data_IF_171761934761
#
_entry.id   IF_171761934761
#
_cell.length_a   1.000
_cell.length_b   1.000
_cell.length_c   1.000
_cell.angle_alpha   90.00
_cell.angle_beta   90.00
_cell.angle_gamma   90.00
#
_symmetry.space_group_name_H-M   'P 1'
#
loop_
_entity.id
_entity.type
_entity.pdbx_description
1 polymer ?
#
# COMPACT_ATOMS: atom_id res chain seq x y z
N UNK A 1 -24.97 -17.48 -14.80
CA UNK A 1 -24.08 -16.80 -15.24
C UNK A 1 -22.88 -17.35 -15.30
N UNK A 2 -22.37 -17.05 -17.00
CA UNK A 2 -20.83 -18.18 -17.85
C UNK A 2 -19.99 -16.70 -17.25
N UNK A 3 -19.12 -16.67 -17.25
CA UNK A 3 -17.62 -15.62 -17.49
C UNK A 3 -17.33 -16.04 -18.84
N UNK A 4 -17.35 -14.73 -19.35
CA UNK A 4 -16.98 -14.83 -20.78
C UNK A 4 -15.62 -14.37 -21.07
N UNK A 5 -14.95 -13.19 -20.48
CA UNK A 5 -14.04 -12.75 -20.45
C UNK A 5 -13.24 -12.42 -19.52
N UNK A 6 -11.82 -12.48 -19.09
CA UNK A 6 -11.11 -11.76 -18.12
C UNK A 6 -9.69 -11.02 -19.04
N UNK A 7 -9.89 -9.79 -18.49
CA UNK A 7 -9.40 -8.58 -19.29
C UNK A 7 -8.24 -8.35 -18.35
N UNK A 8 -7.00 -7.80 -18.49
CA UNK A 8 -6.09 -7.16 -17.41
C UNK A 8 -5.61 -5.52 -18.49
N UNK A 9 -6.27 -4.62 -17.99
CA UNK A 9 -6.01 -3.33 -18.97
C UNK A 9 -5.38 -2.87 -18.67
N UNK A 10 -3.96 -3.00 -18.95
CA UNK A 10 -2.65 -2.11 -18.79
C UNK A 10 -3.00 -0.29 -19.53
N UNK A 11 -3.03 0.04 -18.56
CA UNK A 11 -3.15 1.96 -19.06
C UNK A 11 -1.65 2.45 -18.29
N UNK A 12 -1.68 3.46 -19.60
CA UNK A 12 -0.39 3.94 -19.41
C UNK A 12 -0.64 5.80 -19.56
N UNK A 13 -0.37 6.39 -18.78
CA UNK A 13 -0.32 8.14 -18.98
C UNK A 13 0.65 8.81 -18.62
N UNK A 14 1.41 9.04 -19.87
CA UNK A 14 2.81 10.28 -20.21
C UNK A 14 2.26 11.28 -19.32
N UNK A 15 3.00 11.79 -18.55
CA UNK A 15 3.91 13.12 -17.91
C UNK A 15 3.47 14.16 -18.79
N UNK A 16 2.74 15.20 -18.84
CA UNK A 16 3.01 16.35 -19.65
C UNK A 16 4.61 17.06 -19.46
N UNK A 17 4.95 16.67 -18.29
CA UNK A 17 6.32 17.24 -18.34
C UNK A 17 6.91 15.86 -17.37
N UNK A 18 8.40 15.38 -17.04
CA UNK A 18 8.56 14.34 -16.72
C UNK A 18 9.08 15.57 -15.10
N UNK A 19 8.74 14.41 -14.07
CA UNK A 19 9.27 15.31 -12.90
C UNK A 19 10.32 14.79 -12.28
N UNK A 20 11.46 15.02 -11.75
CA UNK A 20 13.17 14.81 -11.48
C UNK A 20 13.21 15.62 -10.14
N UNK A 21 13.31 14.50 -9.50
CA UNK A 21 13.05 14.37 -7.54
C UNK A 21 14.74 13.99 -7.30
N UNK A 22 15.35 15.33 -7.05
CA UNK A 22 17.17 15.26 -6.40
C UNK A 22 17.07 14.14 -5.11
N UNK A 23 17.86 12.90 -4.74
CA UNK A 23 18.13 12.62 -3.11
C UNK A 23 19.83 12.40 -3.08
N UNK A 24 20.54 11.85 -2.04
CA UNK A 24 21.41 12.28 -1.52
C UNK A 24 22.01 11.24 -2.87
N UNK A 25 21.83 10.07 -3.17
CA UNK A 25 22.66 9.41 -3.93
C UNK A 25 22.18 9.04 -5.72
N UNK A 26 21.41 10.65 -5.96
CA UNK A 26 21.62 10.87 -6.95
C UNK A 26 20.20 11.58 -7.71
N UNK A 27 19.27 11.03 -8.68
CA UNK A 27 17.95 11.75 -8.74
C UNK A 27 17.12 10.60 -9.25
N UNK A 28 15.47 10.56 -9.14
CA UNK A 28 14.61 10.00 -9.34
C UNK A 28 14.04 10.87 -10.68
N UNK A 29 13.69 10.08 -12.04
CA UNK A 29 12.65 10.88 -13.24
C UNK A 29 11.79 10.04 -13.46
N UNK A 30 10.27 10.82 -13.16
CA UNK A 30 9.45 9.93 -13.26
C UNK A 30 8.65 10.81 -14.75
N UNK A 31 8.50 10.02 -15.76
CA UNK A 31 7.87 10.45 -17.32
C UNK A 31 6.10 9.50 -17.26
N UNK A 32 5.75 9.03 -16.65
CA UNK A 32 4.25 8.45 -16.54
C UNK A 32 4.20 7.93 -15.52
N UNK A 33 2.77 7.70 -15.70
CA UNK A 33 2.22 6.60 -14.35
C UNK A 33 1.13 5.91 -15.16
N UNK A 34 1.29 4.30 -14.69
CA UNK A 34 0.85 3.03 -15.14
C UNK A 34 -0.31 2.84 -14.17
N UNK A 35 -1.37 2.42 -14.50
CA UNK A 35 -2.46 1.37 -13.73
C UNK A 35 -2.53 0.19 -14.49
N UNK A 36 -3.55 -0.62 -13.65
CA UNK A 36 -3.95 -1.95 -14.25
C UNK A 36 -5.35 -1.90 -13.77
N UNK A 37 -6.83 -2.07 -14.58
CA UNK A 37 -7.78 -2.54 -14.00
C UNK A 37 -8.04 -4.19 -14.76
N UNK A 38 -8.00 -4.21 -13.92
CA UNK A 38 -9.25 -5.94 -14.27
C UNK A 38 -10.67 -5.87 -14.67
N UNK A 39 -11.01 -6.68 -15.29
CA UNK A 39 -12.66 -6.43 -15.91
C UNK A 39 -12.51 -8.13 -15.89
N UNK A 40 -13.66 -8.28 -15.82
CA UNK A 40 -14.43 -9.86 -15.99
C UNK A 40 -15.69 -9.57 -16.23
N UNK A 41 -16.28 -10.15 -17.77
CA UNK A 41 -17.27 -10.10 -18.09
C UNK A 41 -17.91 -11.48 -18.07
N UNK A 42 -19.67 -11.50 -17.92
CA UNK A 42 -20.45 -12.71 -17.89
C UNK A 42 -20.85 -12.43 -19.11
N UNK A 43 -22.14 -14.12 -20.00
CA UNK A 43 -23.02 -14.37 -20.46
C UNK A 43 -24.06 -13.28 -20.38
N UNK A 44 -24.87 -12.55 -19.43
CA UNK A 44 -25.59 -11.67 -18.14
C UNK A 44 -25.27 -10.50 -18.57
N UNK A 45 -24.03 -9.60 -19.29
CA UNK A 45 -23.53 -8.02 -19.06
C UNK A 45 -23.77 -7.96 -17.68
N UNK A 46 -23.32 -8.94 -16.83
CA UNK A 46 -22.70 -8.01 -15.29
C UNK A 46 -21.05 -8.32 -15.43
N UNK A 47 -20.96 -7.07 -15.13
CA UNK A 47 -19.24 -6.44 -15.08
C UNK A 47 -18.07 -6.37 -13.85
N UNK A 48 -17.41 -7.34 -13.49
CA UNK A 48 -16.39 -7.26 -12.60
C UNK A 48 -15.46 -6.28 -12.21
N UNK A 49 -15.01 -5.26 -11.73
CA UNK A 49 -13.65 -4.87 -11.56
C UNK A 49 -13.09 -4.96 -10.58
N UNK A 50 -11.31 -4.61 -10.70
CA UNK A 50 -10.60 -4.89 -9.73
C UNK A 50 -9.06 -4.18 -10.12
N UNK A 51 -8.29 -3.25 -9.19
CA UNK A 51 -7.05 -2.90 -9.11
C UNK A 51 -6.15 -3.95 -9.63
N UNK A 52 -5.12 -3.47 -10.09
CA UNK A 52 -4.22 -4.54 -10.11
C UNK A 52 -2.98 -4.41 -10.46
N UNK A 53 -1.54 -4.71 -10.24
CA UNK A 53 -0.44 -4.59 -10.50
C UNK A 53 -0.46 -3.78 -11.24
N UNK A 54 0.20 -2.86 -11.66
CA UNK A 54 0.45 -2.01 -13.47
C UNK A 54 1.75 -2.55 -13.43
N UNK A 55 1.87 -4.33 -14.30
CA UNK A 55 2.92 -4.76 -15.31
C UNK A 55 2.29 -5.58 -15.65
N UNK A 56 3.07 -5.91 -16.66
CA UNK A 56 3.02 -6.37 -18.19
C UNK A 56 3.28 -8.05 -17.60
N UNK A 57 4.14 -8.46 -16.89
CA UNK A 57 4.26 -10.04 -16.30
C UNK A 57 3.02 -10.26 -15.74
N UNK A 58 2.55 -9.57 -14.73
CA UNK A 58 0.78 -10.15 -13.93
C UNK A 58 0.15 -9.97 -15.08
N UNK A 59 -0.09 -9.10 -15.80
CA UNK A 59 -1.02 -9.15 -16.97
C UNK A 59 -0.97 -10.56 -17.92
N UNK A 60 -0.30 -11.09 -18.60
CA UNK A 60 0.31 -11.81 -18.84
C UNK A 60 0.54 -13.09 -18.31
N UNK A 61 0.96 -12.93 -16.70
CA UNK A 61 0.69 -14.01 -15.90
C UNK A 61 -1.36 -14.52 -16.04
N UNK A 62 -1.97 -13.20 -15.84
CA UNK A 62 -3.65 -13.10 -15.64
C UNK A 62 -4.14 -14.11 -17.12
N UNK A 63 -3.58 -13.59 -18.36
CA UNK A 63 -3.86 -13.88 -19.25
C UNK A 63 -3.77 -15.77 -19.48
N UNK A 64 -2.37 -16.33 -19.50
CA UNK A 64 -2.14 -17.36 -19.82
C UNK A 64 -2.43 -18.22 -18.41
N UNK A 65 -2.29 -18.37 -17.65
CA UNK A 65 -2.29 -18.90 -16.13
C UNK A 65 -3.75 -18.71 -15.88
N UNK A 66 -4.37 -18.10 -15.70
CA UNK A 66 -5.45 -17.56 -14.93
C UNK A 66 -6.78 -17.87 -15.63
N UNK A 67 -6.49 -16.80 -16.53
CA UNK A 67 -7.90 -17.00 -17.42
C UNK A 67 -8.30 -18.41 -17.96
N UNK A 68 -7.25 -19.22 -18.46
CA UNK A 68 -7.83 -20.38 -18.71
C UNK A 68 -8.71 -21.80 -18.01
N UNK A 69 -8.86 -20.99 -16.59
CA UNK A 69 -9.30 -21.83 -15.20
C UNK A 69 -10.99 -20.93 -15.15
N UNK A 70 -11.34 -20.07 -15.47
CA UNK A 70 -12.57 -18.60 -15.46
C UNK A 70 -13.07 -18.88 -16.63
N UNK A 71 -12.97 -19.09 -18.18
CA UNK A 71 -13.70 -19.06 -19.62
C UNK A 71 -14.22 -20.27 -19.48
N UNK A 72 -15.79 -19.68 -19.24
CA UNK A 72 -16.80 -20.65 -19.62
C UNK A 72 -17.28 -21.67 -18.24
N UNK A 73 -16.86 -20.94 -16.68
CA UNK A 73 -17.27 -21.38 -15.55
C UNK A 73 -18.26 -20.60 -15.24
N UNK A 74 -19.45 -21.29 -14.70
CA UNK A 74 -20.03 -20.84 -13.96
C UNK A 74 -19.47 -19.86 -12.94
N UNK A 75 -20.33 -18.80 -12.63
CA UNK A 75 -20.13 -17.53 -11.85
C UNK A 75 -20.14 -18.24 -10.44
N UNK A 76 -18.86 -18.39 -9.59
CA UNK A 76 -19.01 -18.99 -8.31
C UNK A 76 -18.68 -18.29 -6.88
N UNK A 77 -18.66 -18.43 -5.76
CA UNK A 77 -17.96 -18.10 -4.55
C UNK A 77 -16.40 -17.91 -4.70
N UNK A 78 -15.54 -16.64 -4.85
CA UNK A 78 -14.39 -16.87 -4.90
C UNK A 78 -13.22 -17.07 -3.33
N UNK A 79 -13.84 -17.69 -2.58
CA UNK A 79 -13.36 -18.07 -1.26
C UNK A 79 -12.19 -18.39 -1.16
N UNK A 80 -12.20 -19.33 -1.77
CA UNK A 80 -10.58 -20.55 -2.19
C UNK A 80 -10.21 -20.07 -3.27
N UNK A 81 -10.13 -19.18 -4.07
CA UNK A 81 -9.60 -19.01 -5.53
C UNK A 81 -8.50 -18.85 -5.68
N UNK A 82 -7.78 -17.95 -4.70
CA UNK A 82 -6.20 -17.81 -4.83
C UNK A 82 -5.31 -19.04 -4.13
N UNK A 83 -6.01 -19.59 -2.82
CA UNK A 83 -5.56 -21.12 -2.81
C UNK A 83 -5.17 -22.26 -3.42
N UNK A 84 -6.46 -22.01 -4.05
CA UNK A 84 -6.43 -23.57 -5.27
C UNK A 84 -5.82 -23.43 -5.91
N UNK A 85 -5.73 -21.79 -6.72
CA UNK A 85 -4.45 -21.47 -7.92
C UNK A 85 -3.09 -21.85 -7.50
N UNK A 86 -2.75 -21.30 -6.21
CA UNK A 86 -1.49 -20.99 -5.81
C UNK A 86 -1.07 -22.51 -5.49
N UNK A 87 -1.90 -23.81 -5.13
CA UNK A 87 -1.66 -24.88 -5.30
C UNK A 87 -1.53 -25.87 -6.08
N UNK A 88 -1.94 -25.35 -7.41
CA UNK A 88 -1.67 -25.79 -8.82
C UNK A 88 -0.72 -25.04 -9.26
N UNK A 89 -0.42 -23.94 -8.95
CA UNK A 89 0.51 -23.09 -9.90
C UNK A 89 1.56 -22.84 -9.25
N UNK A 90 1.96 -22.83 -8.28
CA UNK A 90 2.95 -22.05 -7.25
C UNK A 90 2.59 -20.75 -6.93
N UNK A 91 3.33 -20.13 -5.67
CA UNK A 91 3.14 -18.82 -5.20
C UNK A 91 3.65 -17.83 -6.32
N UNK A 92 4.05 -17.72 -7.34
CA UNK A 92 4.59 -16.81 -8.64
C UNK A 92 3.37 -16.17 -8.73
N UNK A 93 2.14 -16.75 -9.10
CA UNK A 93 1.16 -16.42 -9.47
C UNK A 93 0.05 -15.63 -7.96
N UNK A 94 0.49 -15.64 -7.37
CA UNK A 94 -0.16 -14.98 -5.39
C UNK A 94 -0.80 -13.84 -5.96
N UNK A 95 -0.28 -13.03 -6.65
CA UNK A 95 -0.57 -11.57 -6.72
C UNK A 95 -1.44 -11.37 -7.98
N UNK A 96 -1.16 -11.98 -9.06
CA UNK A 96 -1.83 -12.21 -9.88
C UNK A 96 -3.47 -12.56 -9.86
N UNK A 97 -3.68 -13.52 -9.08
CA UNK A 97 -4.52 -14.54 -8.25
C UNK A 97 -5.42 -13.60 -7.72
N UNK A 98 -4.63 -13.14 -7.05
CA UNK A 98 -5.36 -12.11 -5.66
C UNK A 98 -6.06 -10.61 -6.63
N UNK A 99 -5.64 -10.22 -7.49
CA UNK A 99 -6.42 -9.25 -8.35
C UNK A 99 -7.38 -10.14 -9.23
N UNK A 100 -7.29 -10.78 -9.74
CA UNK A 100 -8.52 -11.46 -10.20
C UNK A 100 -9.49 -11.77 -9.48
N UNK A 101 -9.27 -12.08 -7.89
CA UNK A 101 -10.27 -12.27 -6.99
C UNK A 101 -11.09 -11.56 -6.83
N UNK A 102 -10.21 -10.08 -6.42
CA UNK A 102 -10.97 -9.11 -6.25
C UNK A 102 -11.94 -8.79 -7.28
N UNK A 103 -11.96 -8.88 -8.80
CA UNK A 103 -12.69 -8.86 -9.55
C UNK A 103 -14.15 -10.02 -9.68
N UNK A 104 -13.71 -10.45 -9.09
CA UNK A 104 -14.24 -12.09 -8.64
C UNK A 104 -15.32 -11.45 -7.72
N UNK A 105 -15.19 -10.81 -6.49
CA UNK A 105 -15.94 -11.13 -5.69
C UNK A 105 -16.75 -9.70 -5.76
N UNK A 106 -16.37 -8.91 -6.45
CA UNK A 106 -16.92 -7.08 -7.37
C UNK A 106 -17.67 -8.37 -8.21
N UNK A 107 -18.53 -9.12 -9.04
CA UNK A 107 -19.43 -9.74 -10.06
C UNK A 107 -20.13 -10.65 -8.73
N UNK A 108 -19.74 -11.34 -7.99
CA UNK A 108 -20.41 -12.06 -6.70
C UNK A 108 -21.06 -11.27 -6.04
N UNK A 109 -20.70 -10.43 -4.95
CA UNK A 109 -21.44 -9.43 -4.78
C UNK A 109 -22.94 -8.60 -5.77
N UNK A 110 -22.54 -8.03 -6.54
CA UNK A 110 -23.17 -7.61 -7.71
C UNK A 110 -24.35 -8.75 -8.15
N UNK A 111 -24.18 -10.10 -8.53
CA UNK A 111 -24.82 -11.21 -8.76
C UNK A 111 -25.69 -11.17 -7.57
N UNK A 112 -25.16 -11.63 -6.38
CA UNK A 112 -25.74 -11.65 -4.97
C UNK A 112 -26.77 -10.68 -4.39
N UNK A 113 -26.43 -9.53 -5.23
CA UNK A 113 -27.03 -8.13 -4.60
C UNK A 113 -26.41 -8.04 -2.99
N UNK A 114 -25.74 -8.30 -2.42
CA UNK A 114 -24.73 -8.00 -1.29
C UNK A 114 -23.76 -7.14 -1.13
N UNK A 115 -22.86 -6.40 -0.33
CA UNK A 115 -21.52 -5.68 -0.17
C UNK A 115 -20.61 -7.03 -0.15
N UNK A 116 -19.57 -6.69 -0.85
CA UNK A 116 -17.91 -7.57 -0.95
C UNK A 116 -17.87 -7.41 1.05
N UNK A 117 -18.21 -6.95 1.50
CA UNK A 117 -17.93 -6.37 3.13
C UNK A 117 -18.63 -7.82 3.85
N UNK A 118 -20.20 -8.40 3.37
CA UNK A 118 -20.75 -9.66 4.00
C UNK A 118 -19.80 -10.85 3.97
N UNK A 119 -19.15 -10.94 2.76
CA UNK A 119 -18.53 -12.47 2.74
C UNK A 119 -17.18 -12.51 3.70
N UNK A 120 -16.70 -11.01 4.43
CA UNK A 120 -15.29 -10.89 5.46
C UNK A 120 -16.05 -10.84 6.55
N UNK A 121 -17.37 -11.30 7.04
CA UNK A 121 -17.63 -11.24 8.17
C UNK A 121 -18.51 -9.98 8.73
N UNK A 122 -18.77 -9.10 8.01
CA UNK A 122 -19.66 -7.48 8.09
C UNK A 122 -18.34 -6.79 8.30
N UNK A 123 -19.13 -5.14 8.36
CA UNK A 123 -18.57 -3.93 9.08
C UNK A 123 -18.54 -4.12 10.14
N UNK A 124 -16.77 -3.85 10.39
CA UNK A 124 -16.45 -3.56 12.24
C UNK A 124 -16.15 -1.96 12.62
N UNK A 125 -15.91 -1.16 11.10
CA UNK A 125 -15.70 0.30 11.22
C UNK A 125 -16.67 0.83 10.60
N UNK A 126 -17.26 2.32 11.19
CA UNK A 126 -17.85 3.09 9.79
C UNK A 126 -16.96 4.00 8.78
N UNK A 127 -15.61 4.23 9.38
CA UNK A 127 -14.47 4.78 8.97
C UNK A 127 -12.65 4.40 8.77
N UNK A 128 -12.13 4.21 8.18
CA UNK A 128 -11.24 3.85 8.27
C UNK A 128 -9.94 5.49 8.35
N UNK A 129 -8.80 5.40 9.44
CA UNK A 129 -8.10 6.45 9.64
C UNK A 129 -7.43 6.34 8.25
N UNK A 130 -6.90 7.52 7.47
CA UNK A 130 -5.97 8.16 6.71
C UNK A 130 -4.72 8.23 7.01
N UNK A 131 -3.55 8.38 7.07
CA UNK A 131 -2.48 9.39 6.98
C UNK A 131 -1.94 9.54 5.54
N UNK A 132 -1.83 10.74 5.43
CA UNK A 132 -1.43 11.65 4.43
C UNK A 132 -0.26 11.36 3.41
N UNK A 133 0.16 10.65 2.82
CA UNK A 133 1.34 10.27 2.18
C UNK A 133 2.27 11.10 0.85
N UNK A 134 2.88 11.31 1.25
CA UNK A 134 3.45 12.76 0.24
C UNK A 134 5.34 12.60 0.27
N UNK A 135 5.46 13.71 -0.10
CA UNK A 135 7.35 14.10 0.35
C UNK A 135 7.46 13.10 -0.51
N UNK A 136 8.21 13.92 -1.60
CA UNK A 136 9.44 12.73 -2.61
C UNK A 136 10.83 13.95 -2.45
N UNK A 137 11.39 13.71 -1.70
CA UNK A 137 12.95 14.55 -1.72
C UNK A 137 13.03 15.78 -2.09
N UNK A 138 12.25 16.58 -1.17
CA UNK A 138 12.60 17.79 -1.18
C UNK A 138 13.45 18.22 0.09
N UNK A 139 13.77 19.14 0.02
CA UNK A 139 14.49 20.20 1.22
C UNK A 139 13.88 19.82 2.51
N UNK A 140 14.64 19.84 3.79
CA UNK A 140 13.90 19.83 5.31
C UNK A 140 12.69 21.06 5.61
N UNK A 141 13.02 21.84 4.95
CA UNK A 141 12.27 22.84 5.00
C UNK A 141 10.38 23.01 4.45
N UNK A 142 11.02 22.43 3.17
CA UNK A 142 9.42 21.89 2.22
C UNK A 142 9.06 20.60 2.61
N UNK A 143 9.55 19.88 3.50
CA UNK A 143 9.05 18.78 3.90
C UNK A 143 8.28 19.28 5.40
N UNK A 144 8.73 19.86 6.24
CA UNK A 144 7.97 20.61 7.43
C UNK A 144 6.42 21.74 6.52
N UNK A 145 6.88 21.54 5.86
CA UNK A 145 5.87 23.12 5.22
C UNK A 145 4.75 22.54 4.62
N UNK A 146 4.82 20.86 3.75
CA UNK A 146 3.61 20.10 3.33
C UNK A 146 3.42 19.64 4.22
N UNK A 147 4.08 19.18 5.62
CA UNK A 147 3.81 18.49 6.78
C UNK A 147 2.59 19.23 7.56
N UNK A 148 2.74 20.49 7.78
CA UNK A 148 1.76 20.98 8.32
C UNK A 148 0.69 21.37 7.05
N UNK A 149 0.53 21.61 6.28
CA UNK A 149 -0.59 21.55 4.85
C UNK A 149 -1.19 20.38 4.68
N UNK A 150 -0.74 19.46 5.01
CA UNK A 150 -1.48 17.99 5.16
C UNK A 150 -2.42 17.72 6.57
N UNK A 151 -1.60 18.41 7.63
CA UNK A 151 -2.11 18.10 8.97
C UNK A 151 -3.87 19.27 8.72
N UNK A 152 -3.28 20.41 7.98
CA UNK A 152 -4.49 21.14 8.01
C UNK A 152 -5.63 20.78 6.62
N UNK A 153 -5.49 19.71 6.63
CA UNK A 153 -6.55 19.01 5.53
C UNK A 153 -7.05 18.17 6.51
N UNK A 154 -6.88 17.82 7.76
CA UNK A 154 -7.29 16.80 8.94
C UNK A 154 -6.34 15.56 9.14
N UNK A 155 -5.35 15.47 8.46
CA UNK A 155 -4.72 14.02 8.86
C UNK A 155 -4.06 13.96 9.88
N UNK A 156 -4.53 13.19 10.72
CA UNK A 156 -3.95 12.43 12.12
C UNK A 156 -2.53 12.47 12.08
N UNK A 157 -1.85 11.60 10.86
CA UNK A 157 -0.48 11.46 9.97
C UNK A 157 0.29 11.67 8.82
N UNK A 158 1.38 12.20 9.20
CA UNK A 158 2.26 12.53 7.83
C UNK A 158 3.14 11.09 7.42
N UNK A 159 3.09 10.51 6.00
CA UNK A 159 4.32 10.15 6.02
C UNK A 159 5.39 10.04 4.91
N UNK A 160 6.36 10.30 4.61
CA UNK A 160 7.48 11.02 3.68
C UNK A 160 8.59 10.45 3.74
N UNK A 161 9.28 10.52 2.24
CA UNK A 161 10.25 9.67 1.92
C UNK A 161 11.59 10.30 2.14
N UNK A 162 12.29 10.41 3.15
CA UNK A 162 13.74 10.43 3.32
C UNK A 162 14.83 9.97 2.95
N UNK A 163 15.55 11.25 2.19
CA UNK A 163 17.09 10.47 1.41
C UNK A 163 17.56 11.77 1.22
N UNK A 164 18.31 12.68 2.11
CA UNK A 164 18.89 14.05 1.72
C UNK A 164 20.11 13.67 2.55
N UNK A 165 20.51 13.00 3.37
CA UNK A 165 21.70 12.18 3.89
C UNK A 165 21.61 12.57 5.06
N UNK A 166 22.24 11.36 6.04
CA UNK A 166 22.09 11.74 7.25
C UNK A 166 21.46 12.64 8.76
N UNK A 167 22.71 13.37 7.89
CA UNK A 167 22.32 14.87 8.99
C UNK A 167 21.14 15.73 8.53
N UNK A 168 21.09 15.86 7.19
CA UNK A 168 19.76 16.33 7.18
C UNK A 168 18.46 15.74 6.57
N UNK A 169 18.28 14.11 7.40
CA UNK A 169 17.28 13.18 7.31
C UNK A 169 17.01 13.59 8.83
N UNK A 170 18.09 13.07 9.58
CA UNK A 170 17.56 14.45 11.25
C UNK A 170 16.68 15.42 11.56
N UNK A 171 17.44 16.43 10.83
CA UNK A 171 16.99 17.90 10.61
C UNK A 171 15.39 17.75 9.81
N UNK A 172 15.10 17.17 9.13
CA UNK A 172 14.00 17.16 8.69
C UNK A 172 12.78 16.42 9.44
N UNK A 173 13.42 15.77 10.07
CA UNK A 173 13.02 14.99 11.15
C UNK A 173 12.14 16.22 12.51
N UNK A 174 13.44 17.04 12.89
CA UNK A 174 13.00 17.87 13.46
C UNK A 174 12.14 19.11 13.02
N UNK A 175 12.41 19.49 11.83
CA UNK A 175 11.67 20.51 11.49
C UNK A 175 10.25 20.43 10.96
N UNK A 176 9.81 19.38 11.31
CA UNK A 176 8.57 18.40 10.74
C UNK A 176 7.94 18.46 12.13
N UNK A 177 8.65 17.67 13.10
CA UNK A 177 8.13 18.23 14.21
C UNK A 177 7.90 19.48 15.12
N UNK A 178 8.59 20.62 14.65
CA UNK A 178 8.22 21.79 15.37
C UNK A 178 7.37 22.18 14.16
N UNK A 179 6.81 22.27 12.95
CA UNK A 179 6.03 22.37 12.26
C UNK A 179 4.46 21.88 12.62
N UNK A 180 4.40 20.93 12.64
CA UNK A 180 3.16 20.04 13.18
C UNK A 180 2.69 19.70 14.60
N UNK A 181 3.70 20.08 15.63
CA UNK A 181 3.19 19.75 17.13
C UNK A 181 3.35 18.00 17.36
N UNK A 182 3.21 18.02 18.79
CA UNK A 182 3.29 16.78 19.14
C UNK A 182 2.43 15.74 18.75
N UNK A 183 1.61 15.62 18.48
CA UNK A 183 0.13 15.30 18.18
C UNK A 183 0.34 14.46 17.29
N UNK A 184 1.07 14.63 15.91
CA UNK A 184 0.28 14.48 14.46
C UNK A 184 1.51 13.34 14.50
N UNK A 185 1.24 12.12 14.07
CA UNK A 185 2.17 10.74 13.68
C UNK A 185 2.99 11.59 12.55
N UNK A 186 4.08 11.16 12.16
CA UNK A 186 5.48 11.26 11.53
C UNK A 186 5.54 9.94 11.45
N UNK A 187 5.62 9.29 9.99
CA UNK A 187 6.01 8.24 9.48
C UNK A 187 6.79 8.38 8.22
N UNK A 188 8.17 7.53 8.46
CA UNK A 188 9.19 7.83 7.64
C UNK A 188 9.35 6.89 6.47
N UNK A 189 9.17 6.80 5.32
CA UNK A 189 9.20 5.56 4.17
C UNK A 189 10.93 6.13 3.77
N UNK A 190 11.49 4.79 4.69
CA UNK A 190 13.23 5.15 3.86
C UNK A 190 13.69 3.83 3.31
N UNK A 191 12.74 3.39 2.25
CA UNK A 191 13.32 2.19 1.85
C UNK A 191 14.86 2.72 0.23
N UNK A 192 14.76 4.66 0.44
CA UNK A 192 15.70 4.76 -0.22
C UNK A 192 16.87 4.68 0.30
N UNK A 193 16.49 4.30 1.38
CA UNK A 193 18.63 4.28 2.14
C UNK A 193 19.11 3.19 1.68
N UNK A 194 18.82 2.17 1.42
CA UNK A 194 19.48 0.66 0.96
C UNK A 194 19.36 0.77 -0.60
N UNK A 195 18.97 1.60 -1.51
CA UNK A 195 18.82 1.96 -2.85
C UNK A 195 19.66 2.95 -3.63
N UNK A 196 20.26 3.91 -2.73
CA UNK A 196 21.41 4.78 -3.05
C UNK A 196 22.76 4.45 -3.59
N UNK A 197 22.84 3.10 -3.72
CA UNK A 197 24.16 2.57 -4.41
C UNK A 197 25.05 2.80 -3.31
N UNK A 198 26.12 3.70 -3.66
CA UNK A 198 27.70 3.97 -2.56
C UNK A 198 27.23 4.87 -2.12
N UNK A 199 26.22 5.29 -1.71
CA UNK A 199 25.15 6.42 -1.31
C UNK A 199 24.28 5.20 -0.17
N UNK A 200 24.10 4.58 0.06
CA UNK A 200 23.11 3.58 0.61
C UNK A 200 23.53 3.67 1.89
N UNK A 201 22.90 3.66 2.85
CA UNK A 201 23.38 4.22 5.05
C UNK A 201 23.46 2.59 4.90
N UNK A 202 24.69 2.70 5.49
CA UNK A 202 25.02 1.08 6.58
C UNK A 202 24.13 0.87 7.53
N UNK A 203 23.86 -0.39 8.11
CA UNK A 203 23.04 -0.37 9.15
C UNK A 203 23.45 0.11 10.75
N UNK A 204 24.81 0.29 10.72
CA UNK A 204 25.30 1.02 11.98
C UNK A 204 24.86 2.81 11.35
N UNK A 205 24.58 3.27 10.34
CA UNK A 205 23.88 4.79 10.20
C UNK A 205 22.20 4.61 10.45
N UNK A 206 21.43 3.51 9.98
CA UNK A 206 20.43 3.00 10.62
C UNK A 206 19.63 3.34 11.69
N UNK A 207 20.86 2.33 12.85
CA UNK A 207 20.80 2.05 14.57
C UNK A 207 20.74 3.34 14.65
N UNK A 208 21.83 4.79 14.00
CA UNK A 208 22.09 5.53 14.91
C UNK A 208 20.91 6.88 14.81
N UNK A 209 20.53 6.46 13.43
CA UNK A 209 19.55 7.41 13.05
C UNK A 209 18.17 7.07 13.52
N UNK A 210 17.92 5.90 13.81
CA UNK A 210 16.57 5.37 14.76
C UNK A 210 16.36 5.75 16.08
N UNK A 211 17.64 5.33 16.57
CA UNK A 211 17.67 6.27 18.15
C UNK A 211 17.52 7.83 18.39
N UNK A 212 18.28 8.74 17.11
CA UNK A 212 18.46 9.96 17.30
C UNK A 212 16.77 10.46 16.91
N UNK A 213 16.15 9.66 15.81
CA UNK A 213 14.76 10.36 15.81
C UNK A 213 13.66 9.56 16.78
N UNK A 214 14.19 8.73 17.67
CA UNK A 214 12.79 8.34 18.22
C UNK A 214 12.33 9.51 19.68
N UNK A 215 13.48 9.97 20.07
CA UNK A 215 12.84 11.44 20.76
C UNK A 215 11.30 12.42 20.18
N UNK A 216 11.78 12.21 19.13
CA UNK A 216 10.84 13.00 17.85
C UNK A 216 9.25 11.96 17.71
N UNK A 217 9.14 11.20 18.66
CA UNK A 217 7.56 10.43 18.76
C UNK A 217 7.53 9.90 17.32
N UNK A 218 8.28 9.02 16.63
CA UNK A 218 8.17 8.58 15.38
C UNK A 218 7.22 7.65 15.45
N UNK A 219 6.41 7.71 14.61
CA UNK A 219 5.09 6.47 14.56
C UNK A 219 5.45 5.21 13.96
N UNK A 220 6.08 5.65 13.12
CA UNK A 220 7.30 3.89 12.22
C UNK A 220 8.05 4.64 11.25
N UNK A 221 9.12 3.86 11.55
CA UNK A 221 10.08 3.77 10.12
C UNK A 221 9.86 2.17 9.25
N UNK A 222 10.05 2.91 8.26
CA UNK A 222 9.32 1.68 7.38
C UNK A 222 10.66 1.02 6.22
N UNK A 223 10.84 0.44 6.14
CA UNK A 223 11.78 -0.47 5.27
C UNK A 223 12.75 0.36 5.00
N UNK A 224 13.63 0.62 6.37
CA UNK A 224 14.97 1.23 6.49
C UNK A 224 16.15 0.56 5.96
N UNK A 225 16.03 -0.72 5.96
CA UNK A 225 16.80 -1.75 5.67
C UNK A 225 16.44 -2.80 4.64
N UNK A 226 17.73 -3.17 3.62
CA UNK A 226 17.34 -4.19 2.73
C UNK A 226 16.37 -5.62 3.04
N UNK A 227 14.85 -5.66 2.06
CA UNK A 227 13.73 -6.39 2.76
C UNK A 227 14.28 -7.66 2.99
N UNK A 228 15.55 -8.28 2.19
CA UNK A 228 15.85 -9.40 2.61
C UNK A 228 16.66 -10.26 3.71
N UNK A 229 16.72 -8.73 4.66
CA UNK A 229 17.87 -8.94 5.64
C UNK A 229 17.11 -9.06 6.64
N UNK A 230 16.48 -10.49 6.97
CA UNK A 230 15.58 -10.61 8.14
C UNK A 230 16.36 -10.69 9.54
N UNK A 231 17.72 -10.77 9.47
CA UNK A 231 18.48 -10.66 11.02
C UNK A 231 18.38 -9.14 11.47
N UNK A 232 19.26 -8.26 9.98
CA UNK A 232 19.45 -6.89 10.48
C UNK A 232 18.01 -6.31 10.95
N UNK A 233 16.28 -6.57 10.26
CA UNK A 233 15.06 -5.64 10.75
C UNK A 233 14.95 -6.59 12.36
N UNK A 234 14.92 -7.96 12.35
CA UNK A 234 14.89 -8.37 14.04
C UNK A 234 15.59 -7.61 14.62
N UNK A 235 17.28 -7.15 14.67
CA UNK A 235 18.02 -6.40 15.57
C UNK A 235 17.24 -5.50 15.69
N UNK A 236 17.34 -4.24 14.72
CA UNK A 236 16.76 -3.26 14.22
C UNK A 236 15.40 -2.81 15.44
N UNK A 237 14.20 -4.11 15.48
CA UNK A 237 13.22 -3.71 16.22
C UNK A 237 13.25 -4.15 17.63
N UNK A 238 14.40 -4.97 17.92
CA UNK A 238 14.95 -5.64 19.10
C UNK A 238 15.50 -4.49 20.16
N UNK A 239 15.60 -3.38 19.38
CA UNK A 239 16.14 -1.86 20.36
C UNK A 239 15.16 -1.09 20.85
N UNK A 240 14.27 -1.19 20.44
CA UNK A 240 12.75 -0.59 20.80
C UNK A 240 12.93 0.79 20.50
N UNK A 241 13.36 1.32 19.42
CA UNK A 241 14.22 3.12 19.22
C UNK A 241 12.42 3.55 18.76
N UNK A 242 12.02 3.27 17.84
CA UNK A 242 11.31 3.48 16.78
C UNK A 242 10.41 1.94 16.35
N UNK A 243 8.76 2.27 15.87
CA UNK A 243 8.12 0.72 15.46
C UNK A 243 9.16 0.59 14.05
N UNK A 244 8.89 -0.46 13.66
CA UNK A 244 9.46 -0.71 12.04
C UNK A 244 8.31 -1.25 11.09
N UNK A 245 8.07 -0.91 10.57
CA UNK A 245 6.85 -0.96 9.38
C UNK A 245 7.81 -1.84 8.10
N UNK A 246 7.13 -2.70 7.81
CA UNK A 246 7.50 -3.60 6.44
C UNK A 246 6.32 -4.19 5.93
N UNK A 247 6.85 -4.63 4.47
CA UNK A 247 5.50 -5.91 4.02
C UNK A 247 5.43 -5.38 2.41
N UNK A 248 5.53 -4.04 2.07
CA UNK A 248 5.06 -4.17 0.41
C UNK A 248 5.85 -4.45 -0.23
N UNK A 249 6.64 -5.02 -0.13
CA UNK A 249 7.68 -6.01 -1.33
C UNK A 249 7.98 -7.17 -0.72
N UNK A 250 7.09 -7.66 0.21
CA UNK A 250 6.86 -9.33 -0.07
C UNK A 250 6.09 -9.64 -0.94
N UNK A 251 6.11 -11.09 -1.82
CA UNK A 251 5.89 -11.39 -2.96
C UNK A 251 4.84 -12.47 -2.83
N UNK A 252 4.48 -13.24 -1.09
CA UNK A 252 3.61 -14.21 -1.46
C UNK A 252 3.96 -14.17 0.42
N UNK A 253 2.56 -15.28 1.23
CA UNK A 253 2.15 -15.36 2.08
C UNK A 253 2.88 -15.81 3.26
N UNK A 254 4.26 -16.38 2.80
CA UNK A 254 5.49 -17.17 3.27
C UNK A 254 6.39 -15.60 3.87
N UNK A 255 6.47 -14.70 2.43
CA UNK A 255 7.17 -13.65 3.22
C UNK A 255 6.45 -12.72 4.69
N UNK A 256 5.41 -12.56 4.75
CA UNK A 256 4.50 -12.13 5.69
C UNK A 256 5.06 -13.22 6.59
N UNK A 257 4.68 -14.21 7.34
CA UNK A 257 4.81 -15.61 7.80
C UNK A 257 6.33 -15.25 8.58
N UNK A 258 7.19 -15.06 7.34
CA UNK A 258 9.10 -14.99 8.01
C UNK A 258 8.92 -13.54 8.50
N UNK A 259 8.20 -12.29 8.26
CA UNK A 259 8.69 -11.16 8.98
C UNK A 259 8.11 -11.30 10.03
N UNK A 260 6.56 -11.89 10.30
CA UNK A 260 6.37 -12.38 12.00
C UNK A 260 6.59 -12.89 12.79
N UNK A 261 7.02 -14.34 12.00
CA UNK A 261 7.82 -15.24 12.43
C UNK A 261 9.15 -15.01 13.29
N UNK A 262 9.71 -14.12 12.70
CA UNK A 262 11.18 -14.02 13.35
C UNK A 262 11.24 -12.28 14.29
N UNK A 263 10.11 -12.19 14.60
CA UNK A 263 9.93 -10.59 15.02
C UNK A 263 10.70 -9.36 14.18
N UNK A 264 10.70 -9.70 13.41
CA UNK A 264 11.39 -7.97 12.27
C UNK A 264 10.88 -6.49 12.55
N UNK A 265 9.06 -6.55 12.54
CA UNK A 265 7.75 -5.73 12.50
C UNK A 265 7.45 -5.45 13.32
N UNK A 266 6.78 -4.06 13.79
CA UNK A 266 5.71 -3.92 15.04
C UNK A 266 4.61 -3.25 13.82
N UNK A 267 4.84 -3.15 12.56
CA UNK A 267 3.07 -3.11 11.59
C UNK A 267 3.64 -3.49 10.52
N UNK A 268 3.01 -4.28 9.60
CA UNK A 268 3.02 -4.86 9.09
C UNK A 268 2.21 -4.70 7.71
N UNK A 269 2.89 -3.90 6.52
CA UNK A 269 2.09 -3.25 5.74
C UNK A 269 1.99 -4.09 4.50
N UNK A 270 0.70 -3.82 4.15
CA UNK A 270 -0.09 -4.49 2.16
C UNK A 270 -0.97 -3.72 1.84
N UNK A 271 -1.51 -4.12 0.66
CA UNK A 271 -2.32 -4.09 -0.07
C UNK A 271 -3.10 -4.91 -0.92
N UNK A 272 -4.73 -4.84 -1.29
CA UNK A 272 -5.52 -5.68 -1.38
C UNK A 272 -5.03 -5.76 -2.91
N UNK A 273 -4.25 -4.87 -4.19
CA UNK A 273 -3.93 -5.21 -5.55
C UNK A 273 -2.71 -5.95 -5.47
N UNK A 274 -1.57 -6.21 -4.40
CA UNK A 274 -0.38 -6.75 -4.71
C UNK A 274 0.07 -7.99 -3.60
N UNK A 275 -0.99 -8.21 -2.70
CA UNK A 275 -0.98 -9.18 -1.90
C UNK A 275 -2.11 -10.70 -1.56
N UNK A 276 -2.46 -10.92 -2.58
CA UNK A 276 -3.15 -11.77 -2.59
C UNK A 276 -5.14 -11.36 -2.74
N UNK A 277 -5.31 -10.73 -2.96
CA UNK A 277 -6.36 -10.02 -2.47
C UNK A 277 -7.08 -9.75 -1.19
N UNK A 278 -8.29 -9.46 -1.10
CA UNK A 278 -9.09 -9.95 -0.09
C UNK A 278 -8.89 -10.86 0.95
N UNK A 279 -8.82 -12.08 0.26
CA UNK A 279 -8.67 -13.56 1.07
C UNK A 279 -7.22 -13.02 1.66
N UNK A 280 -6.02 -12.53 0.50
CA UNK A 280 -5.11 -12.54 1.13
C UNK A 280 -5.06 -11.81 1.71
N UNK A 281 -5.55 -10.87 2.21
CA UNK A 281 -5.10 -9.49 3.42
C UNK A 281 -5.94 -10.15 4.35
N UNK A 282 -7.10 -10.44 4.20
CA UNK A 282 -7.90 -11.14 5.47
C UNK A 282 -6.57 -12.20 6.55
N UNK A 283 -6.02 -13.20 5.43
CA UNK A 283 -5.19 -14.11 6.33
C UNK A 283 -3.64 -13.57 7.03
N UNK A 284 -3.41 -12.38 6.51
CA UNK A 284 -2.34 -11.15 6.68
C UNK A 284 -2.47 -10.74 7.75
N UNK A 285 -3.95 -10.02 8.04
CA UNK A 285 -4.41 -9.37 9.23
C UNK A 285 -4.40 -10.78 10.40
N UNK A 286 -5.31 -11.66 9.86
CA UNK A 286 -5.36 -12.83 10.91
C UNK A 286 -4.00 -13.28 11.53
N UNK A 287 -2.78 -12.65 10.96
CA UNK A 287 -1.57 -13.32 11.16
C UNK A 287 -0.91 -12.08 12.41
N UNK A 288 -1.54 -11.23 12.13
CA UNK A 288 -1.00 -9.60 12.71
C UNK A 288 -1.43 -10.00 14.26
N UNK A 289 -2.96 -9.78 14.20
CA UNK A 289 -3.57 -10.12 15.49
C UNK A 289 -3.02 -11.44 16.31
N UNK A 290 -2.45 -12.65 15.75
CA UNK A 290 -1.52 -13.44 16.54
C UNK A 290 0.00 -13.55 16.70
N UNK A 291 0.12 -12.41 16.33
CA UNK A 291 1.54 -12.20 16.76
C UNK A 291 1.67 -10.59 17.17
N UNK A 292 0.13 -9.99 17.83
CA UNK A 292 0.34 -8.82 18.17
C UNK A 292 1.33 -7.69 18.21
N UNK A 293 0.88 -8.03 16.39
CA UNK A 293 1.23 -6.71 15.50
C UNK A 293 0.51 -6.20 14.93
N UNK A 294 0.16 -4.85 14.30
CA UNK A 294 -0.58 -3.95 14.06
C UNK A 294 -0.33 -3.58 12.50
N UNK A 295 -1.35 -3.75 11.34
CA UNK A 295 -1.34 -3.67 10.39
C UNK A 295 -1.95 -2.23 9.53
N UNK A 296 -0.78 -1.87 8.69
CA UNK A 296 -1.58 -0.56 8.14
C UNK A 296 -1.52 -1.21 6.59
N UNK A 297 -2.79 -0.30 5.69
CA UNK A 297 -2.68 -0.43 4.57
C UNK A 297 -1.79 0.13 3.68
N UNK A 298 -0.95 -0.42 2.81
CA UNK A 298 -0.19 0.50 1.90
C UNK A 298 -1.10 0.35 1.02
N UNK A 299 -0.80 2.22 -0.36
CA UNK A 299 -1.64 1.94 -1.35
C UNK A 299 -0.59 3.08 -2.02
N UNK A 300 -0.27 2.71 -3.13
CA UNK A 300 0.55 3.72 -4.25
C UNK A 300 -0.15 3.15 -5.85
N UNK A 301 -1.36 3.59 -5.97
CA UNK A 301 -2.38 2.85 -6.87
C UNK A 301 -3.07 4.16 -7.33
N UNK A 302 -3.94 4.24 -8.19
CA UNK A 302 -5.39 4.70 -8.90
C UNK A 302 -6.27 4.97 -7.65
N UNK A 303 -7.02 5.48 -7.74
CA UNK A 303 -8.43 6.25 -6.88
C UNK A 303 -9.30 4.89 -6.54
N UNK A 304 -9.01 3.86 -7.39
CA UNK A 304 -9.97 2.78 -7.22
C UNK A 304 -9.01 1.20 -6.31
N UNK A 305 -7.73 1.41 -5.70
CA UNK A 305 -7.08 0.98 -4.87
C UNK A 305 -7.14 1.01 -3.06
N UNK A 306 -7.13 2.29 -2.99
CA UNK A 306 -7.77 2.88 -1.75
C UNK A 306 -9.32 2.24 -1.53
N UNK A 307 -10.13 2.55 -2.32
CA UNK A 307 -11.92 1.70 -2.42
C UNK A 307 -11.22 0.59 -1.57
N UNK A 308 -10.68 -0.62 -2.28
CA UNK A 308 -10.89 -2.19 -2.10
C UNK A 308 -10.29 -1.89 -0.75
N UNK A 309 -8.75 -1.08 -0.66
CA UNK A 309 -8.64 -1.48 0.97
C UNK A 309 -9.23 -1.01 1.92
N UNK A 310 -9.74 0.01 2.35
CA UNK A 310 -10.81 0.42 3.11
C UNK A 310 -12.34 -0.45 2.84
N UNK A 311 -12.56 -0.98 2.03
CA UNK A 311 -14.01 -1.99 1.99
C UNK A 311 -12.92 -3.41 2.90
N UNK A 312 -11.60 -3.83 2.63
CA UNK A 312 -11.26 -4.88 3.45
C UNK A 312 -10.65 -4.33 4.98
N UNK A 313 -10.47 -2.61 5.41
CA UNK A 313 -10.10 -2.90 6.70
C UNK A 313 -11.91 -2.12 6.98
N UNK A 314 -12.61 -2.05 6.97
CA UNK A 314 -14.12 -2.21 7.51
C UNK A 314 -14.39 -3.34 7.77
N UNK A 315 -13.76 -4.40 7.58
CA UNK A 315 -13.88 -6.10 8.07
C UNK A 315 -12.94 -6.03 9.20
N UNK A 316 -12.25 -5.59 9.32
CA UNK A 316 -11.28 -5.81 10.40
C UNK A 316 -11.58 -4.90 11.82
N UNK A 317 -10.59 -5.14 12.77
CA UNK A 317 -10.83 -4.70 14.31
C UNK A 317 -10.22 -2.97 14.09
N UNK A 318 -10.29 -1.70 14.63
CA UNK A 318 -9.50 -0.82 14.31
C UNK A 318 -8.15 -0.41 15.29
N UNK A 319 -8.38 -1.37 16.15
CA UNK A 319 -7.03 -1.45 16.69
C UNK A 319 -6.11 -2.29 15.99
N UNK A 320 -6.11 -3.67 15.26
CA UNK A 320 -5.56 -3.79 14.39
C UNK A 320 -5.36 -4.02 12.78
N UNK A 321 -6.27 -3.26 12.35
CA UNK A 321 -5.97 -2.66 11.14
C UNK A 321 -6.62 -0.69 10.78
N UNK A 322 -5.63 -0.25 11.75
CA UNK A 322 -6.10 1.54 11.49
C UNK A 322 -6.14 2.10 10.44
N UNK A 323 -4.97 1.97 10.14
CA UNK A 323 -4.35 3.00 8.88
C UNK A 323 -4.51 2.62 7.43
N UNK A 324 -4.83 3.46 6.67
CA UNK A 324 -4.92 3.24 5.12
C UNK A 324 -4.14 4.58 4.93
N UNK A 325 -2.97 4.19 3.67
CA UNK A 325 -2.38 4.97 3.15
C UNK A 325 -2.94 5.76 1.88
N UNK A 326 -3.05 7.05 2.00
CA UNK A 326 -3.58 7.94 1.24
C UNK A 326 -2.93 9.20 0.43
N UNK A 327 -2.19 8.58 -0.46
CA UNK A 327 -1.91 9.67 -1.78
C UNK A 327 -1.83 10.33 -2.38
N UNK A 328 -3.35 10.39 -2.78
CA UNK A 328 -4.39 11.55 -3.52
C UNK A 328 -5.13 12.62 -3.30
N UNK A 329 -4.48 13.02 -2.07
CA UNK A 329 -5.09 14.26 -1.34
C UNK A 329 -4.21 15.27 -2.14
N UNK A 330 -3.08 15.11 -2.50
CA UNK A 330 -2.28 16.44 -3.20
C UNK A 330 -2.73 16.68 -4.37
N UNK A 331 -3.51 16.01 -5.12
CA UNK A 331 -3.51 16.37 -6.46
C UNK A 331 -4.15 17.33 -6.74
N UNK A 332 -4.76 18.47 -5.72
CA UNK A 332 -5.73 19.92 -5.60
C UNK A 332 -4.98 20.31 -5.40
N UNK A 333 -4.22 20.84 -5.09
CA UNK A 333 -3.19 22.38 -5.17
C UNK A 333 -1.29 22.28 -4.65
N UNK A 334 -0.98 21.13 -4.63
CA UNK A 334 0.37 21.01 -3.71
C UNK A 334 1.11 20.31 -5.33
N UNK A 335 2.29 21.20 -5.48
CA UNK A 335 3.20 20.56 -6.18
C UNK A 335 4.21 19.61 -5.29
N UNK A 336 2.84 19.14 -4.41
CA UNK A 336 3.95 18.00 -3.76
C UNK A 336 4.02 16.49 -4.31
N UNK A 337 3.16 16.16 -4.52
CA UNK A 337 3.00 14.73 -5.36
C UNK A 337 2.47 15.05 -7.04
N UNK A 338 3.76 14.71 -7.28
CA UNK A 338 3.42 13.89 -9.04
C UNK A 338 1.99 13.24 -9.23
N UNK A 339 1.76 13.70 -9.92
CA UNK A 339 0.25 13.51 -10.52
C UNK A 339 -0.14 12.27 -10.81
N UNK A 340 -0.73 11.68 -10.48
CA UNK A 340 -1.60 10.41 -10.51
C UNK A 340 -2.56 10.30 -11.49
N UNK A 341 -3.12 11.20 -13.14
CA UNK A 341 -3.74 11.60 -13.60
C UNK A 341 -5.04 10.19 -14.21
N UNK A 342 -4.57 8.98 -13.78
CA UNK A 342 -5.53 8.22 -14.25
C UNK A 342 -6.45 8.17 -13.05
N UNK A 343 -6.39 8.29 -11.50
CA UNK A 343 -7.32 8.12 -10.55
C UNK A 343 -8.21 9.10 -10.58
N UNK A 344 -8.71 10.22 -11.56
CA UNK A 344 -9.37 11.09 -11.57
C UNK A 344 -10.56 10.73 -12.87
N UNK A 345 -9.77 9.84 -14.09
CA UNK A 345 -10.27 9.44 -15.27
C UNK A 345 -10.99 8.14 -14.51
N UNK A 346 -10.21 6.88 -13.59
CA UNK A 346 -10.93 6.06 -13.85
C UNK A 346 -12.33 5.84 -12.26
N UNK A 347 -12.17 6.79 -11.54
CA UNK A 347 -12.74 6.60 -10.31
C UNK A 347 -13.31 8.38 -10.01
N UNK A 348 -13.82 8.84 -11.21
CA UNK A 348 -14.25 10.47 -10.97
C UNK A 348 -15.03 10.66 -9.40
N UNK A 349 -15.52 10.19 -8.63
CA UNK A 349 -15.98 10.10 -7.77
C UNK A 349 -15.40 9.86 -6.12
N UNK A 350 -14.37 9.34 -6.45
CA UNK A 350 -13.62 8.76 -5.85
C UNK A 350 -13.69 8.90 -4.32
N UNK A 351 -14.30 8.45 -2.94
CA UNK A 351 -14.13 9.20 -1.86
C UNK A 351 -13.19 9.62 -1.49
N UNK A 352 -13.17 10.41 -0.99
CA UNK A 352 -12.36 12.26 0.14
C UNK A 352 -12.32 12.10 1.53
N UNK A 353 -11.29 11.87 2.53
CA UNK A 353 -11.16 11.93 3.31
C UNK A 353 -12.28 13.19 3.58
N UNK A 354 -12.63 12.55 5.36
CA UNK A 354 -12.86 13.82 5.87
C UNK A 354 -12.15 14.27 7.16
N UNK A 355 -11.44 15.15 7.37
CA UNK A 355 -10.73 15.40 8.71
C UNK A 355 -9.85 13.99 8.97
N UNK A 356 -9.11 13.44 7.53
CA UNK A 356 -8.59 12.25 8.12
C UNK A 356 -9.11 11.22 8.23
N UNK A 357 -9.85 10.80 7.97
CA UNK A 357 -11.36 9.70 8.02
C UNK A 357 -11.73 9.52 6.35
N UNK A 358 -11.67 8.51 6.34
CA UNK A 358 -12.52 7.62 4.74
C UNK A 358 -13.90 7.09 5.55
N UNK A 359 -14.88 7.66 5.22
CA UNK A 359 -16.05 7.04 4.92
C UNK A 359 -16.26 6.02 4.07
N UNK A 360 -16.94 4.66 4.82
CA UNK A 360 -17.13 3.08 4.08
C UNK A 360 -18.62 2.59 3.83
#
# INVERSE_FOLDING_TARGET
MIIQSVEPLLLSCPLAEPVTFPFFGGCRTIFKRDAMVIRITTNEDLVGYAPGPASEEVATTIIEKITPFLLGEELFNPENFVEDLVDKKGDSIWSAAGAVEVALYDLWGKANKCSVTEFFGGRKQETICCYGSAGMYQSAQAYAEEAAAVCELGFEAYKYRPALGPEDDLKTVELMREAVGPDVGLCLDAHAWWRMGAKSYSSAIVEFLSEAIAMHGITWLEEPLPVKDRDAYAKLKAMHYVNIAAGEHEHDFLGFRTLLGRDCVDIVQADVSHHGGLSGISKIIDLCERRFATFAFHNWGTALAPVVDAWSGSCCPRETARWLEYPQYAHRDTRVMYPFPLSDELVPEAPVPVKGELPL
#
